data_IF_839407203633
#
_entry.id   IF_839407203633
#
_cell.length_a   1.000
_cell.length_b   1.000
_cell.length_c   1.000
_cell.angle_alpha   90.00
_cell.angle_beta   90.00
_cell.angle_gamma   90.00
#
_symmetry.space_group_name_H-M   'P 1'
#
loop_
_entity.id
_entity.type
_entity.pdbx_description
1 polymer ?
#
# COMPACT_ATOMS: atom_id res chain seq x y z
N UNK A 1 15.26 -1.81 10.28
CA UNK A 1 15.63 -1.84 9.33
C UNK A 1 14.65 -2.69 8.62
N UNK A 2 13.38 -1.80 8.17
CA UNK A 2 11.86 -2.43 7.55
C UNK A 2 11.59 -2.37 6.44
N UNK A 3 10.89 -2.92 5.75
CA UNK A 3 10.09 -3.28 4.89
C UNK A 3 9.01 -2.16 5.04
N UNK A 4 8.85 -1.19 3.86
CA UNK A 4 7.51 -0.64 4.13
C UNK A 4 6.44 -0.09 3.33
N UNK A 5 5.19 0.04 3.07
CA UNK A 5 4.14 0.28 2.50
C UNK A 5 3.64 1.94 2.49
N UNK A 6 4.34 2.72 2.32
CA UNK A 6 3.70 4.32 2.08
C UNK A 6 3.04 4.74 1.18
N UNK A 7 2.26 5.55 1.19
CA UNK A 7 1.52 6.09 0.00
C UNK A 7 0.51 7.14 0.53
N UNK A 8 -0.01 7.60 -0.80
CA UNK A 8 -1.25 8.60 -0.60
C UNK A 8 -2.69 8.73 -1.61
N UNK A 9 -3.77 8.94 -0.84
CA UNK A 9 -4.74 9.16 -2.05
C UNK A 9 -5.17 10.34 -2.26
N UNK A 10 -5.55 10.63 -3.37
CA UNK A 10 -6.02 11.81 -3.67
C UNK A 10 -7.60 11.53 -3.91
N UNK A 11 -8.59 12.40 -3.63
CA UNK A 11 -9.75 12.70 -3.70
C UNK A 11 -10.70 13.36 -4.67
N UNK A 12 -11.21 13.12 -5.49
CA UNK A 12 -11.97 13.78 -6.77
C UNK A 12 -13.28 14.53 -5.64
N UNK A 13 -13.57 14.10 -4.83
CA UNK A 13 -14.55 14.62 -3.91
C UNK A 13 -14.26 14.36 -2.48
N UNK A 14 -13.57 15.16 -1.13
CA UNK A 14 -13.37 14.99 -0.22
C UNK A 14 -14.26 14.15 0.64
N UNK A 15 -13.99 13.06 1.35
CA UNK A 15 -15.02 12.25 2.08
C UNK A 15 -15.53 13.02 3.38
N UNK A 16 -17.13 12.70 3.47
CA UNK A 16 -17.64 13.19 4.71
C UNK A 16 -17.04 12.43 6.14
N UNK A 17 -15.90 11.84 6.30
CA UNK A 17 -15.19 11.42 7.13
C UNK A 17 -13.38 11.72 7.08
N UNK A 18 -13.48 12.32 8.64
CA UNK A 18 -11.86 12.51 9.23
C UNK A 18 -11.04 11.69 8.50
N UNK A 19 -9.58 12.27 7.79
CA UNK A 19 -8.25 10.92 7.68
C UNK A 19 -8.05 9.98 8.72
N UNK A 20 -8.19 10.08 9.72
CA UNK A 20 -8.47 9.36 11.34
C UNK A 20 -9.36 8.29 11.10
N UNK A 21 -10.65 8.70 10.73
CA UNK A 21 -11.40 7.78 10.34
C UNK A 21 -12.14 6.48 9.79
N UNK A 22 -10.87 7.52 7.81
CA UNK A 22 -10.73 6.59 7.04
C UNK A 22 -10.12 5.43 7.35
N UNK A 23 -8.54 5.83 7.77
CA UNK A 23 -7.79 5.07 8.40
C UNK A 23 -8.19 4.05 9.84
N UNK A 24 -8.79 4.28 10.45
CA UNK A 24 -9.75 3.61 11.18
C UNK A 24 -10.23 2.49 10.32
N UNK A 25 -11.28 2.67 9.46
CA UNK A 25 -12.23 1.64 8.88
C UNK A 25 -11.39 0.83 8.22
N UNK A 26 -9.99 1.11 7.36
CA UNK A 26 -9.49 0.54 6.88
C UNK A 26 -8.51 -0.53 7.27
N UNK A 27 -8.15 -0.44 8.73
CA UNK A 27 -7.54 -1.41 9.56
C UNK A 27 -8.51 -2.21 9.79
N UNK A 28 -9.62 -1.37 10.44
CA UNK A 28 -10.75 -2.59 11.49
C UNK A 28 -11.05 -3.77 9.74
N UNK A 29 -10.91 -3.26 8.81
CA UNK A 29 -12.02 -4.17 7.23
C UNK A 29 -11.12 -5.22 6.70
N UNK A 30 -9.80 -4.92 7.07
CA UNK A 30 -8.69 -5.17 6.86
C UNK A 30 -8.00 -6.49 7.17
N UNK A 31 -7.54 -5.98 8.86
CA UNK A 31 -6.73 -6.80 9.47
C UNK A 31 -5.14 -6.51 9.38
N UNK A 32 -5.47 -6.15 8.47
CA UNK A 32 -3.88 -5.32 8.41
C UNK A 32 -3.40 -4.01 9.23
N UNK A 33 -2.09 -3.09 9.53
CA UNK A 33 -1.94 -1.92 9.94
C UNK A 33 -2.30 -1.15 8.78
N UNK A 34 -3.06 0.16 9.19
CA UNK A 34 -3.18 1.18 8.09
C UNK A 34 -2.86 2.72 9.60
N UNK A 35 -2.28 2.99 9.18
CA UNK A 35 -2.14 4.17 9.89
C UNK A 35 -1.49 5.65 8.80
N UNK A 36 -1.94 6.98 9.54
CA UNK A 36 -1.26 8.27 9.13
C UNK A 36 -0.09 8.38 9.48
N UNK A 37 0.65 9.17 7.98
CA UNK A 37 1.83 8.93 8.44
C UNK A 37 2.39 10.73 7.79
N UNK A 38 3.20 11.50 8.27
CA UNK A 38 3.34 12.74 7.92
C UNK A 38 4.07 12.91 6.21
N UNK A 39 3.18 13.93 5.27
CA UNK A 39 3.76 13.84 4.16
C UNK A 39 5.40 13.63 3.91
N UNK A 40 6.09 14.47 5.16
CA UNK A 40 7.57 14.63 5.03
C UNK A 40 8.24 13.10 5.12
N UNK A 41 7.49 12.26 5.65
CA UNK A 41 7.78 11.04 5.62
C UNK A 41 8.17 10.19 4.33
N UNK A 42 7.38 10.52 3.41
CA UNK A 42 7.73 9.93 1.69
C UNK A 42 8.97 10.06 1.56
N UNK A 43 9.68 9.41 2.11
CA UNK A 43 11.57 9.09 1.61
C UNK A 43 11.35 8.88 0.18
N UNK A 44 12.27 8.96 -0.40
CA UNK A 44 12.28 9.01 -1.80
C UNK A 44 11.58 8.69 -2.78
N UNK A 45 10.37 9.29 -2.52
CA UNK A 45 9.41 9.86 -3.83
C UNK A 45 9.57 11.13 -4.44
N UNK A 46 9.56 10.63 -5.59
CA UNK A 46 10.03 11.70 -6.52
C UNK A 46 9.39 12.66 -6.31
N UNK A 47 9.83 14.14 -6.69
CA UNK A 47 9.42 15.09 -6.43
C UNK A 47 8.11 15.36 -7.44
N UNK A 48 7.73 14.41 -8.67
CA UNK A 48 7.09 14.62 -9.47
C UNK A 48 5.20 13.85 -8.86
N UNK A 49 5.74 13.21 -7.70
CA UNK A 49 4.70 12.35 -7.01
C UNK A 49 4.68 12.76 -5.68
N UNK A 50 4.52 13.68 -5.26
CA UNK A 50 4.47 14.29 -4.30
C UNK A 50 3.18 14.34 -3.94
N UNK A 51 1.96 14.35 -2.25
CA UNK A 51 0.93 14.41 -2.40
C UNK A 51 0.73 16.04 -2.45
N UNK A 52 -0.92 16.68 -2.42
CA UNK A 52 -1.65 17.70 -2.36
C UNK A 52 -1.73 17.71 -1.07
N UNK A 53 -1.88 18.75 -0.51
CA UNK A 53 -2.42 19.34 0.88
C UNK A 53 -3.77 18.95 2.01
N UNK A 54 -4.53 18.28 0.81
CA UNK A 54 -5.47 17.59 1.32
C UNK A 54 -5.46 15.98 0.86
N UNK A 55 -4.23 15.65 0.50
CA UNK A 55 -4.21 13.42 0.32
C UNK A 55 -4.45 13.14 1.64
N UNK A 56 -4.84 12.32 1.66
CA UNK A 56 -4.73 11.14 2.81
C UNK A 56 -3.35 10.53 2.79
N UNK A 57 -2.38 10.93 3.34
CA UNK A 57 -1.19 9.85 3.59
C UNK A 57 -1.25 9.00 4.89
N UNK A 58 -0.77 7.70 4.04
CA UNK A 58 -0.78 6.85 4.80
C UNK A 58 0.60 5.58 4.88
N UNK A 59 0.12 4.66 5.64
CA UNK A 59 1.53 3.69 6.04
C UNK A 59 0.45 2.19 5.79
N UNK A 60 0.87 1.44 5.46
CA UNK A 60 0.24 0.24 5.45
C UNK A 60 1.18 -1.58 5.80
N UNK A 61 1.18 -1.74 6.84
CA UNK A 61 1.71 -2.34 8.06
C UNK A 61 1.25 -3.78 8.33
N UNK A 62 2.21 -4.91 8.71
CA UNK A 62 1.78 -6.26 8.26
C UNK A 62 0.57 -6.51 9.58
N UNK A 63 0.50 -5.69 10.92
CA UNK A 63 -0.63 -5.57 12.10
C UNK A 63 -0.80 -4.38 12.55
N UNK A 64 -1.96 -4.14 13.01
CA UNK A 64 -2.58 -2.54 13.61
C UNK A 64 -1.76 -2.61 14.47
N UNK A 65 -1.32 -1.08 14.60
CA UNK A 65 -0.10 -0.26 15.20
C UNK A 65 1.25 -0.74 14.70
N UNK A 66 1.90 -1.81 13.97
CA UNK A 66 3.24 -1.30 13.30
C UNK A 66 3.32 -1.04 12.40
N UNK A 67 4.27 -0.72 12.36
CA UNK A 67 5.42 0.19 11.01
C UNK A 67 5.89 -0.09 9.84
N UNK A 68 6.05 -1.79 9.89
CA UNK A 68 6.78 -2.67 9.46
C UNK A 68 5.61 -3.61 8.50
N UNK A 69 6.12 -3.97 7.48
CA UNK A 69 5.26 -4.62 6.00
C UNK A 69 6.50 -5.88 6.12
N UNK A 70 7.22 -5.89 6.90
CA UNK A 70 8.14 -7.53 6.60
C UNK A 70 7.66 -8.67 5.76
N UNK A 71 6.72 -8.83 6.52
CA UNK A 71 5.57 -10.16 6.42
C UNK A 71 4.89 -9.95 5.03
N UNK A 72 4.18 -8.78 5.05
CA UNK A 72 3.39 -9.11 4.03
C UNK A 72 4.04 -9.05 2.27
N UNK A 73 4.96 -7.78 2.17
CA UNK A 73 4.89 -8.25 0.89
C UNK A 73 6.91 -8.99 1.16
N UNK A 74 6.96 -9.68 1.66
CA UNK A 74 7.93 -10.71 1.53
C UNK A 74 7.68 -11.93 0.52
N UNK A 75 8.27 -11.56 -0.90
CA UNK A 75 8.15 -12.94 -1.87
C UNK A 75 8.28 -14.19 -1.53
N UNK A 76 8.92 -14.85 0.02
CA UNK A 76 9.04 -16.03 0.54
C UNK A 76 7.79 -16.60 0.84
N UNK A 77 7.44 -17.83 0.69
CA UNK A 77 6.28 -18.82 1.31
C UNK A 77 6.72 -19.14 2.61
N UNK A 78 6.24 -18.99 3.20
CA UNK A 78 6.57 -19.61 5.21
C UNK A 78 6.32 -21.05 4.82
N UNK A 79 7.11 -21.36 6.33
CA UNK A 79 7.21 -22.87 6.45
C UNK A 79 5.34 -23.39 7.15
N UNK A 80 5.01 -24.26 6.75
CA UNK A 80 3.46 -24.67 7.75
C UNK A 80 3.62 -24.52 9.05
N UNK A 81 4.68 -24.79 9.62
CA UNK A 81 4.75 -24.17 11.28
C UNK A 81 4.91 -22.71 11.42
N UNK A 82 5.38 -21.76 10.59
CA UNK A 82 5.71 -20.46 11.19
C UNK A 82 4.08 -19.85 11.50
N UNK A 83 4.03 -19.29 12.68
CA UNK A 83 3.18 -18.46 13.35
C UNK A 83 3.22 -17.47 13.21
N UNK A 84 2.67 -16.47 12.23
CA UNK A 84 2.96 -15.38 11.96
C UNK A 84 1.78 -14.43 11.30
N UNK A 85 0.52 -14.87 11.90
CA UNK A 85 -0.92 -14.62 11.92
C UNK A 85 -1.14 -14.11 10.49
N UNK A 86 -0.52 -14.09 9.54
CA UNK A 86 -0.60 -13.57 8.00
C UNK A 86 -1.39 -15.55 7.25
N UNK A 87 -1.30 -15.44 5.64
CA UNK A 87 -1.42 -16.17 5.11
C UNK A 87 0.28 -16.87 4.77
N UNK A 88 0.58 -17.85 4.79
CA UNK A 88 1.19 -18.62 5.14
C UNK A 88 2.00 -18.16 3.29
N UNK A 89 1.48 -18.31 2.23
CA UNK A 89 2.11 -18.38 0.92
C UNK A 89 2.08 -16.51 0.41
N UNK A 90 3.06 -16.09 0.12
CA UNK A 90 3.17 -14.60 -0.31
C UNK A 90 2.36 -14.14 -1.15
N UNK A 91 1.62 -14.61 -2.37
CA UNK A 91 0.53 -14.00 -3.21
C UNK A 91 -0.38 -14.25 -2.12
N UNK A 92 -0.97 -15.13 -1.25
CA UNK A 92 -2.21 -14.57 -0.62
C UNK A 92 -1.54 -13.10 0.08
N UNK A 93 -0.51 -13.13 0.97
CA UNK A 93 -0.60 -11.61 1.71
C UNK A 93 -0.37 -10.72 0.79
N UNK A 94 0.39 -10.70 -0.37
CA UNK A 94 -0.21 -9.76 -1.23
C UNK A 94 -1.86 -9.53 -1.97
N UNK A 95 -2.38 -10.54 -2.29
CA UNK A 95 -3.78 -10.29 -2.23
C UNK A 95 -4.60 -9.59 -0.75
N UNK A 96 -4.32 -9.71 0.01
CA UNK A 96 -4.89 -8.77 0.98
C UNK A 96 -4.72 -7.30 1.17
N UNK A 97 -3.26 -7.27 0.35
CA UNK A 97 -2.94 -5.57 0.05
C UNK A 97 -3.66 -4.82 -1.01
N UNK A 98 -4.47 -5.79 -1.72
CA UNK A 98 -4.81 -5.19 -3.74
C UNK A 98 -6.37 -5.47 -2.53
N UNK A 99 -6.91 -6.35 -2.42
CA UNK A 99 -8.25 -6.00 -1.49
C UNK A 99 -8.46 -4.91 -0.62
N UNK A 100 -7.35 -4.55 -0.11
CA UNK A 100 -7.61 -3.26 0.77
C UNK A 100 -7.00 -2.02 -0.08
N UNK A 101 -6.07 -1.82 -1.07
CA UNK A 101 -6.37 -0.76 -2.03
C UNK A 101 -7.47 -0.62 -3.14
N UNK A 102 -7.98 -1.77 -4.00
CA UNK A 102 -8.92 -1.60 -4.49
C UNK A 102 -10.58 -0.89 -3.75
N UNK A 103 -10.44 -1.49 -2.08
CA UNK A 103 -11.76 -0.97 -1.43
C UNK A 103 -11.78 0.26 -1.56
N UNK A 104 -10.55 0.71 -1.43
CA UNK A 104 -10.31 1.98 -1.32
C UNK A 104 -11.27 2.81 -2.68
N UNK A 105 -10.84 2.43 -4.02
CA UNK A 105 -11.19 3.13 -5.01
C UNK A 105 -13.00 2.40 -5.37
N UNK A 106 -13.70 1.27 -4.21
CA UNK A 106 -14.92 1.54 -4.43
C UNK A 106 -15.66 2.35 -3.71
N UNK A 107 -15.08 2.23 -2.82
CA UNK A 107 -16.00 3.16 -1.56
C UNK A 107 -15.77 4.70 -1.34
N UNK A 108 -14.69 5.19 -1.85
CA UNK A 108 -14.13 6.63 -2.12
C UNK A 108 -14.09 7.23 -3.42
N UNK A 109 -14.45 8.32 -3.28
CA UNK A 109 -14.22 9.27 -4.46
C UNK A 109 -12.64 9.14 -4.98
N UNK A 110 -11.76 8.52 -5.58
CA UNK A 110 -10.30 8.37 -5.76
C UNK A 110 -10.08 9.33 -6.90
N UNK A 111 -9.37 10.21 -7.18
CA UNK A 111 -9.16 10.42 -8.50
C UNK A 111 -7.32 9.92 -8.79
N UNK A 112 -6.71 9.99 -7.77
CA UNK A 112 -5.19 9.29 -7.61
C UNK A 112 -4.95 8.50 -6.43
N UNK A 113 -4.09 7.43 -6.69
CA UNK A 113 -3.52 6.72 -5.90
C UNK A 113 -2.50 6.53 -5.89
N UNK A 114 -0.74 6.92 -5.16
CA UNK A 114 0.20 6.23 -5.24
C UNK A 114 0.42 5.33 -3.98
N UNK A 115 1.13 4.53 -4.02
CA UNK A 115 1.42 3.38 -3.33
C UNK A 115 3.01 3.05 -3.43
N UNK A 116 3.83 2.81 -2.44
CA UNK A 116 5.10 2.36 -3.07
C UNK A 116 5.33 0.93 -2.37
N UNK A 117 6.27 0.14 -2.62
CA UNK A 117 6.68 -1.72 -1.96
C UNK A 117 7.86 -1.35 -1.78
N UNK A 118 8.48 -1.41 -0.51
CA UNK A 118 9.55 -0.81 -0.29
C UNK A 118 10.30 -1.78 0.58
N UNK A 119 11.50 -1.73 0.19
CA UNK A 119 12.82 -2.58 1.09
C UNK A 119 13.63 -0.71 1.74
N UNK A 120 13.40 -0.97 2.85
CA UNK A 120 14.43 0.48 3.12
C UNK A 120 13.98 1.63 2.65
N UNK A 121 12.46 2.09 2.42
CA UNK A 121 12.29 3.06 1.50
C UNK A 121 12.68 3.44 0.28
N UNK A 122 13.34 2.52 -0.39
CA UNK A 122 13.91 2.78 -1.91
C UNK A 122 12.77 2.87 -2.55
N UNK A 123 13.00 3.48 -4.04
CA UNK A 123 12.30 3.64 -5.40
C UNK A 123 12.96 3.39 -5.79
N UNK A 124 12.83 2.23 -6.95
CA UNK A 124 14.20 2.22 -8.19
C UNK A 124 13.51 2.27 -9.47
N UNK A 125 11.80 2.28 -9.09
CA UNK A 125 10.92 2.57 -10.57
C UNK A 125 9.57 2.84 -10.26
N UNK A 126 8.96 3.58 -11.14
CA UNK A 126 7.99 4.17 -11.19
C UNK A 126 6.96 3.65 -12.21
N UNK A 127 5.95 3.11 -11.78
CA UNK A 127 4.97 2.07 -12.81
C UNK A 127 3.65 3.15 -12.43
N UNK A 128 3.25 3.12 -13.98
CA UNK A 128 1.72 3.85 -13.98
C UNK A 128 1.05 3.23 -14.41
N UNK A 129 0.04 3.07 -14.06
CA UNK A 129 -1.52 1.76 -13.96
C UNK A 129 -2.93 2.66 -14.22
N UNK A 130 -3.73 1.82 -14.28
CA UNK A 130 -5.27 2.60 -13.75
C UNK A 130 -6.01 1.65 -13.30
N UNK A 131 -6.87 2.44 -12.74
CA UNK A 131 -7.46 1.41 -11.54
C UNK A 131 -7.73 0.04 -11.97
N UNK A 132 -8.56 -0.29 -13.57
CA UNK A 132 -8.95 -1.71 -14.22
C UNK A 132 -7.56 -2.38 -13.92
N UNK A 133 -6.42 -1.75 -14.36
CA UNK A 133 -5.02 -2.97 -14.46
C UNK A 133 -4.65 -2.84 -13.32
N UNK A 134 -4.74 -2.35 -11.93
CA UNK A 134 -3.75 -2.03 -10.62
C UNK A 134 -3.18 -3.55 -10.44
N UNK A 135 -4.10 -4.42 -10.37
CA UNK A 135 -4.46 -5.68 -9.94
C UNK A 135 -3.11 -6.68 -10.49
N UNK A 136 -3.49 -6.50 -11.88
CA UNK A 136 -2.70 -7.71 -12.76
C UNK A 136 -0.99 -6.27 -12.51
N UNK A 137 -1.31 -5.21 -12.71
CA UNK A 137 0.62 -4.14 -12.41
C UNK A 137 1.19 -5.27 -11.35
N UNK A 138 0.28 -4.86 -9.83
CA UNK A 138 1.25 -4.82 -9.03
C UNK A 138 1.20 -6.35 -8.61
N UNK A 139 0.92 -7.60 -9.12
CA UNK A 139 1.30 -8.90 -9.25
C UNK A 139 2.04 -9.14 -10.08
N UNK A 140 1.93 -9.19 -11.50
CA UNK A 140 3.17 -9.19 -12.15
C UNK A 140 4.41 -8.92 -11.70
N UNK A 141 4.74 -7.47 -10.69
CA UNK A 141 6.02 -6.81 -10.45
C UNK A 141 6.07 -7.66 -9.28
N UNK A 142 5.72 -7.45 -8.66
CA UNK A 142 5.66 -8.66 -7.27
C UNK A 142 6.21 -10.01 -7.75
N UNK A 143 5.77 -11.08 -8.07
CA UNK A 143 5.36 -12.16 -8.41
C UNK A 143 6.82 -12.15 -9.45
N UNK A 144 7.48 -11.13 -10.02
CA UNK A 144 8.77 -11.25 -10.75
C UNK A 144 10.01 -11.52 -9.27
N UNK A 145 9.78 -11.04 -8.22
CA UNK A 145 10.91 -10.68 -7.16
C UNK A 145 10.98 -11.22 -5.92
N UNK A 146 11.80 -11.62 -5.37
CA UNK A 146 11.60 -12.33 -3.85
C UNK A 146 11.93 -11.92 -2.77
N UNK A 147 11.86 -10.60 -3.29
CA UNK A 147 12.22 -9.07 -2.46
C UNK A 147 11.34 -8.33 -2.84
N UNK A 148 11.00 -7.25 -1.97
CA UNK A 148 9.56 -5.92 -2.44
C UNK A 148 10.44 -5.46 -3.71
N UNK A 149 9.57 -5.08 -4.60
CA UNK A 149 9.78 -4.74 -5.73
C UNK A 149 10.88 -3.20 -6.28
N UNK A 150 10.37 -2.70 -4.83
CA UNK A 150 11.16 -0.96 -4.65
C UNK A 150 10.65 0.01 -6.09
N UNK A 151 9.29 -0.55 -5.98
CA UNK A 151 8.01 0.05 -7.23
C UNK A 151 7.52 1.32 -6.30
N UNK A 152 7.08 2.24 -7.36
CA UNK A 152 6.16 3.42 -6.67
C UNK A 152 5.33 3.24 -7.70
N UNK A 153 3.82 2.71 -7.18
CA UNK A 153 2.64 2.35 -8.12
C UNK A 153 1.88 3.91 -8.21
N UNK A 154 1.85 4.57 -9.87
CA UNK A 154 0.77 5.90 -9.84
C UNK A 154 -0.20 5.63 -10.57
N UNK A 155 -1.37 5.30 -9.39
CA UNK A 155 -2.83 4.64 -9.91
C UNK A 155 -3.94 5.61 -10.27
N UNK A 156 -4.42 5.96 -11.56
CA UNK A 156 -5.11 6.74 -11.84
C UNK A 156 -6.86 6.27 -11.84
N UNK A 157 -7.81 6.48 -11.69
CA UNK A 157 -9.27 6.55 -11.76
C UNK A 157 -9.33 6.41 -14.12
N UNK A 158 -10.03 5.52 -14.29
CA UNK A 158 -10.46 5.29 -15.85
C UNK A 158 -11.10 6.33 -15.97
#
# INVERSE_FOLDING_TARGET
MSNTIPGFVEFSQQPDISHQELVSRLENSSGLGVSLMDPSELYNFPDTHQPSDSALVFLISDYPRSKNATYLIDGLDFAPEADIDLPLRSRDRLELILLLIESLFENYNISRLCVAFSDMDQIEAVIKTSQANLRKTILEDCESNIMPPCSLYDITVD
#
